data_IF_937623960727
#
_entry.id   IF_937623960727
#
_cell.length_a   1.000
_cell.length_b   1.000
_cell.length_c   1.000
_cell.angle_alpha   90.00
_cell.angle_beta   90.00
_cell.angle_gamma   90.00
#
_symmetry.space_group_name_H-M   'P 1'
#
loop_
_entity.id
_entity.type
_entity.pdbx_description
1 polymer ?
#
# COMPACT_ATOMS: atom_id res chain seq x y z
N UNK A 1 -51.46 -24.45 55.44
CA UNK A 1 -50.83 -23.11 54.97
C UNK A 1 -49.39 -22.61 55.05
N UNK A 2 -48.37 -22.95 54.62
CA UNK A 2 -47.38 -22.63 55.16
C UNK A 2 -45.78 -23.50 54.31
N UNK A 3 -45.78 -23.90 53.22
CA UNK A 3 -44.91 -24.58 52.46
C UNK A 3 -44.28 -24.10 51.29
N UNK A 4 -44.63 -23.02 51.00
CA UNK A 4 -44.63 -22.41 49.82
C UNK A 4 -43.00 -20.92 49.74
N UNK A 5 -43.01 -20.86 50.75
CA UNK A 5 -42.27 -18.85 50.49
C UNK A 5 -40.49 -19.77 50.68
N UNK A 6 -39.87 -20.93 50.76
CA UNK A 6 -38.61 -21.07 51.09
C UNK A 6 -37.57 -21.64 49.79
N UNK A 7 -38.67 -22.00 48.26
CA UNK A 7 -37.74 -22.05 47.44
C UNK A 7 -37.23 -21.31 46.89
N UNK A 8 -37.85 -19.48 47.07
CA UNK A 8 -37.13 -18.36 46.25
C UNK A 8 -36.03 -17.77 46.49
N UNK A 9 -35.39 -17.91 47.72
CA UNK A 9 -34.17 -17.56 47.32
C UNK A 9 -33.03 -17.66 47.26
N UNK A 10 -33.34 -19.38 47.01
CA UNK A 10 -31.90 -20.42 46.72
C UNK A 10 -32.04 -20.14 44.94
N UNK A 11 -32.82 -20.12 44.35
CA UNK A 11 -32.74 -19.24 42.98
C UNK A 11 -32.56 -18.42 42.55
N UNK A 12 -32.26 -17.45 43.46
CA UNK A 12 -32.24 -16.15 43.37
C UNK A 12 -30.41 -15.78 43.58
N UNK A 13 -30.16 -16.66 44.83
CA UNK A 13 -28.84 -16.63 44.84
C UNK A 13 -28.06 -17.25 43.70
N UNK A 14 -28.28 -18.58 43.16
CA UNK A 14 -27.18 -19.14 42.01
C UNK A 14 -27.64 -18.21 41.01
N UNK A 15 -28.45 -17.27 40.74
CA UNK A 15 -28.68 -16.77 39.91
C UNK A 15 -27.52 -15.73 39.27
N UNK A 16 -27.15 -14.91 41.05
CA UNK A 16 -26.12 -14.02 41.28
C UNK A 16 -25.07 -14.55 40.81
N UNK A 17 -24.79 -15.82 40.85
CA UNK A 17 -23.44 -16.35 40.98
C UNK A 17 -23.33 -17.04 39.58
N UNK A 18 -24.28 -17.01 38.55
CA UNK A 18 -23.97 -17.70 37.24
C UNK A 18 -24.09 -16.68 35.94
N UNK A 19 -24.13 -15.31 36.74
CA UNK A 19 -24.21 -14.27 35.64
C UNK A 19 -22.62 -13.49 34.98
N UNK A 20 -21.57 -13.74 35.95
CA UNK A 20 -20.25 -13.85 35.17
C UNK A 20 -19.77 -15.01 34.05
N UNK A 21 -20.25 -16.04 34.64
CA UNK A 21 -20.08 -16.76 33.50
C UNK A 21 -21.11 -17.03 32.34
N UNK A 22 -22.02 -15.85 32.45
CA UNK A 22 -23.17 -16.02 31.52
C UNK A 22 -22.26 -14.54 30.42
N UNK A 23 -22.00 -13.40 31.28
CA UNK A 23 -21.58 -12.64 30.91
C UNK A 23 -19.99 -12.73 29.90
N UNK A 24 -19.06 -13.54 30.30
CA UNK A 24 -18.19 -14.51 29.70
C UNK A 24 -18.42 -15.18 28.51
N UNK A 25 -19.39 -15.90 28.11
CA UNK A 25 -19.95 -16.98 27.17
C UNK A 25 -20.76 -15.33 25.96
N UNK A 26 -21.15 -14.32 26.96
CA UNK A 26 -21.97 -13.51 25.69
C UNK A 26 -20.85 -12.70 25.33
N UNK A 27 -19.68 -12.38 25.73
CA UNK A 27 -18.63 -11.90 25.57
C UNK A 27 -17.81 -12.63 24.66
N UNK A 28 -17.21 -13.61 24.56
CA UNK A 28 -17.13 -14.70 23.86
C UNK A 28 -17.60 -14.89 22.34
N UNK A 29 -18.99 -14.77 22.65
CA UNK A 29 -20.11 -15.26 21.20
C UNK A 29 -19.81 -14.29 20.40
N UNK A 30 -19.86 -12.69 21.04
CA UNK A 30 -20.05 -11.71 20.25
C UNK A 30 -18.59 -11.43 20.25
N UNK A 31 -17.72 -11.42 20.29
CA UNK A 31 -16.29 -11.52 20.15
C UNK A 31 -16.18 -12.54 19.15
N UNK A 32 -15.97 -13.83 18.89
CA UNK A 32 -15.83 -15.14 17.96
C UNK A 32 -16.76 -14.82 16.54
N UNK A 33 -17.94 -14.62 16.68
CA UNK A 33 -19.00 -13.47 15.64
C UNK A 33 -18.00 -12.36 14.50
N UNK A 34 -17.20 -11.46 15.53
CA UNK A 34 -17.10 -10.44 15.19
C UNK A 34 -15.43 -10.73 14.28
N UNK A 35 -15.18 -11.62 14.73
CA UNK A 35 -13.73 -12.36 14.46
C UNK A 35 -14.36 -12.97 12.92
N UNK A 36 -15.28 -13.80 13.29
CA UNK A 36 -15.53 -14.81 12.20
C UNK A 36 -16.08 -13.82 10.49
N UNK A 37 -16.66 -12.67 10.91
CA UNK A 37 -16.91 -11.76 10.07
C UNK A 37 -16.02 -10.89 9.54
N UNK A 38 -15.47 -10.40 10.08
CA UNK A 38 -14.07 -9.87 9.87
C UNK A 38 -12.96 -10.78 9.11
N UNK A 39 -12.86 -11.97 9.45
CA UNK A 39 -12.37 -12.83 8.77
C UNK A 39 -12.38 -13.47 7.20
N UNK A 40 -13.94 -13.59 6.89
CA UNK A 40 -14.50 -13.39 5.99
C UNK A 40 -14.19 -12.06 4.86
N UNK A 41 -14.13 -10.88 5.36
CA UNK A 41 -13.99 -9.79 4.65
C UNK A 41 -12.21 -9.09 4.34
N UNK A 42 -11.33 -10.11 5.45
CA UNK A 42 -10.27 -10.15 4.98
C UNK A 42 -9.18 -11.09 4.31
N UNK A 43 -10.18 -12.58 4.80
CA UNK A 43 -9.87 -14.05 4.16
C UNK A 43 -10.13 -13.81 2.51
N UNK A 44 -10.87 -12.92 1.83
CA UNK A 44 -11.46 -13.54 0.96
C UNK A 44 -10.38 -12.50 -0.44
N UNK A 45 -9.40 -11.67 0.08
CA UNK A 45 -8.46 -11.25 -0.78
C UNK A 45 -7.85 -12.98 -1.16
N UNK A 46 -7.61 -13.19 -2.44
CA UNK A 46 -7.42 -14.42 -3.42
C UNK A 46 -5.71 -13.83 -3.29
N UNK A 47 -5.24 -13.99 -2.12
CA UNK A 47 -3.61 -13.98 -2.40
C UNK A 47 -3.97 -14.44 -2.99
N UNK A 48 -2.79 -14.08 -4.54
CA UNK A 48 -2.03 -14.06 -5.46
C UNK A 48 -1.07 -15.04 -4.64
N UNK A 49 -1.05 -16.36 -4.29
CA UNK A 49 0.12 -17.16 -3.90
C UNK A 49 0.99 -17.34 -5.41
N UNK A 50 1.94 -16.75 -5.06
CA UNK A 50 3.08 -16.89 -6.40
C UNK A 50 3.60 -18.33 -6.74
N UNK A 51 2.41 -19.01 -5.88
CA UNK A 51 2.80 -20.50 -6.46
C UNK A 51 1.69 -21.46 -7.24
N UNK A 52 0.73 -20.24 -7.79
CA UNK A 52 0.13 -21.19 -8.78
C UNK A 52 0.01 -20.74 -10.43
N UNK A 53 0.94 -21.43 -10.50
CA UNK A 53 1.26 -21.79 -12.23
C UNK A 53 0.56 -22.36 -13.23
N UNK A 54 -0.28 -22.93 -12.51
CA UNK A 54 -1.20 -24.18 -13.13
C UNK A 54 -2.47 -23.84 -13.91
N UNK A 55 -2.57 -22.58 -14.04
CA UNK A 55 -3.96 -22.38 -15.54
C UNK A 55 -3.98 -21.25 -16.37
N UNK A 56 -2.71 -20.34 -16.32
CA UNK A 56 -2.93 -19.48 -17.17
C UNK A 56 -2.15 -20.25 -18.78
N UNK A 57 -3.21 -20.51 -19.45
CA UNK A 57 -2.48 -21.45 -20.79
C UNK A 57 -2.58 -19.86 -21.87
N UNK A 58 -1.06 -19.40 -21.64
CA UNK A 58 -0.16 -18.85 -22.66
C UNK A 58 -0.96 -16.82 -23.24
N UNK A 59 -1.33 -16.09 -22.13
CA UNK A 59 -0.94 -14.91 -22.25
C UNK A 59 0.71 -14.95 -21.79
N UNK A 60 1.23 -14.05 -23.01
CA UNK A 60 2.68 -13.94 -22.64
C UNK A 60 2.43 -12.79 -21.70
N UNK A 61 3.41 -13.31 -20.48
CA UNK A 61 3.70 -12.32 -19.57
C UNK A 61 4.26 -10.59 -20.44
N UNK A 62 3.55 -9.62 -20.51
CA UNK A 62 4.14 -8.28 -20.95
C UNK A 62 4.04 -7.66 -19.92
N UNK A 63 5.60 -7.68 -19.25
CA UNK A 63 5.67 -6.76 -17.84
C UNK A 63 5.29 -5.04 -18.43
N UNK A 64 4.46 -4.19 -17.34
CA UNK A 64 4.59 -3.01 -17.43
C UNK A 64 6.06 -2.30 -17.59
N UNK A 65 5.61 -1.07 -18.15
CA UNK A 65 6.93 -0.46 -18.48
C UNK A 65 6.76 1.13 -17.63
N UNK A 66 7.71 1.22 -16.62
CA UNK A 66 7.81 2.03 -15.91
C UNK A 66 8.69 3.35 -16.41
N UNK A 67 8.51 4.78 -16.70
CA UNK A 67 9.49 5.56 -17.03
C UNK A 67 9.43 6.52 -16.32
N UNK A 68 10.55 6.98 -15.88
CA UNK A 68 11.12 8.10 -15.58
C UNK A 68 11.39 9.08 -16.46
N UNK A 69 10.87 10.50 -15.82
CA UNK A 69 11.59 11.72 -16.49
C UNK A 69 11.64 12.67 -15.62
N UNK A 70 12.94 13.21 -15.81
CA UNK A 70 13.20 15.09 -15.28
C UNK A 70 13.76 15.92 -16.53
N UNK A 71 12.39 16.50 -16.52
CA UNK A 71 13.05 18.10 -17.71
C UNK A 71 13.02 19.46 -17.01
N UNK A 72 13.82 19.81 -17.22
CA UNK A 72 14.54 21.63 -17.09
C UNK A 72 14.96 21.92 -18.16
N UNK A 73 15.59 23.34 -17.91
CA UNK A 73 16.66 23.67 -18.68
C UNK A 73 17.34 22.82 -19.33
N UNK A 74 17.67 22.99 -20.85
CA UNK A 74 18.92 22.18 -21.31
C UNK A 74 20.58 22.19 -21.04
N UNK A 75 20.70 21.39 -20.66
CA UNK A 75 22.16 21.64 -19.97
C UNK A 75 23.00 21.58 -18.34
N UNK A 76 21.20 21.44 -18.17
CA UNK A 76 21.22 21.94 -16.58
C UNK A 76 21.91 20.59 -15.90
N UNK A 77 22.54 20.61 -14.73
CA UNK A 77 23.45 19.38 -14.16
C UNK A 77 22.40 19.09 -13.23
N UNK A 78 21.64 17.55 -12.99
CA UNK A 78 20.60 17.08 -11.71
C UNK A 78 21.12 16.34 -11.00
N UNK A 79 21.09 16.52 -9.72
CA UNK A 79 21.47 14.86 -8.42
C UNK A 79 19.73 14.63 -8.97
N UNK A 80 20.17 12.67 -8.90
CA UNK A 80 18.59 12.66 -9.08
C UNK A 80 18.78 11.21 -8.40
N UNK A 81 17.78 11.03 -8.07
CA UNK A 81 17.29 9.51 -6.66
C UNK A 81 16.09 8.63 -7.26
N UNK A 82 16.47 7.76 -7.59
CA UNK A 82 14.87 6.73 -8.25
C UNK A 82 15.12 5.51 -7.20
N UNK A 83 13.81 4.90 -7.46
CA UNK A 83 13.95 3.07 -7.16
C UNK A 83 14.37 2.36 -8.45
N UNK A 84 15.31 1.44 -8.32
CA UNK A 84 15.28 0.71 -9.85
C UNK A 84 14.14 0.15 -9.86
N UNK A 85 14.36 -0.98 -11.03
CA UNK A 85 13.39 -2.07 -11.08
C UNK A 85 12.88 -3.33 -9.96
N UNK A 86 14.12 -3.24 -9.10
CA UNK A 86 13.81 -3.69 -7.97
C UNK A 86 13.89 -3.59 -6.25
N UNK A 87 13.10 -1.97 -6.71
CA UNK A 87 13.18 -1.34 -5.45
C UNK A 87 14.38 -0.94 -5.05
N UNK A 88 15.73 -1.08 -5.42
CA UNK A 88 16.56 -0.27 -4.74
C UNK A 88 16.99 1.28 -4.71
N UNK A 89 17.37 1.92 -3.86
CA UNK A 89 17.82 3.81 -4.35
C UNK A 89 18.79 3.07 -5.49
N UNK A 90 18.57 4.23 -6.15
CA UNK A 90 19.94 4.27 -7.21
C UNK A 90 20.15 5.85 -6.93
N UNK A 91 21.09 6.82 -7.12
CA UNK A 91 21.65 8.01 -7.21
C UNK A 91 22.63 8.00 -8.49
N UNK A 92 22.28 9.08 -9.10
CA UNK A 92 23.06 9.57 -10.00
C UNK A 92 23.07 11.02 -10.54
N UNK A 93 24.16 11.68 -11.14
CA UNK A 93 24.14 12.92 -11.59
C UNK A 93 24.27 12.96 -13.02
N UNK A 94 23.12 13.48 -13.60
CA UNK A 94 22.93 13.79 -15.19
C UNK A 94 22.64 15.30 -15.51
N UNK A 95 22.93 15.26 -16.59
CA UNK A 95 22.45 16.74 -17.47
C UNK A 95 20.75 16.37 -17.88
N UNK A 96 20.02 17.79 -17.83
CA UNK A 96 18.78 17.59 -18.34
C UNK A 96 18.24 18.35 -19.72
N UNK A 97 17.67 17.58 -19.99
CA UNK A 97 16.80 16.63 -19.49
C UNK A 97 17.08 14.99 -19.65
N UNK A 98 16.61 14.74 -18.49
CA UNK A 98 16.72 13.04 -18.76
C UNK A 98 15.80 12.34 -18.15
N UNK A 99 15.95 10.51 -19.16
CA UNK A 99 15.03 10.01 -18.79
C UNK A 99 15.70 8.09 -18.68
N UNK A 100 14.60 7.48 -17.69
CA UNK A 100 14.99 5.67 -17.58
C UNK A 100 13.72 5.26 -17.77
N UNK A 101 13.97 4.19 -18.59
CA UNK A 101 12.57 3.29 -18.84
C UNK A 101 13.04 1.83 -18.61
N UNK A 102 12.43 1.51 -17.62
CA UNK A 102 12.53 -0.12 -17.11
C UNK A 102 10.87 -0.97 -17.10
N UNK A 103 11.50 -2.27 -16.83
CA UNK A 103 10.35 -3.20 -17.15
C UNK A 103 9.87 -3.40 -15.48
N UNK A 104 8.35 -2.82 -15.05
CA UNK A 104 8.55 -3.60 -13.46
C UNK A 104 7.93 -4.89 -13.41
N UNK A 105 9.07 -5.19 -12.31
CA UNK A 105 8.80 -7.17 -11.78
C UNK A 105 7.75 -6.62 -10.75
N UNK A 106 7.05 -7.92 -10.62
CA UNK A 106 5.99 -7.97 -9.57
C UNK A 106 6.28 -7.23 -8.54
N UNK A 107 7.30 -6.99 -7.82
CA UNK A 107 7.45 -6.86 -6.40
C UNK A 107 7.30 -5.36 -6.55
N UNK A 108 7.66 -4.52 -7.53
CA UNK A 108 8.15 -2.99 -7.42
C UNK A 108 7.00 -2.16 -8.51
N UNK A 109 6.00 -2.22 -7.30
CA UNK A 109 4.36 -1.52 -7.45
C UNK A 109 4.78 0.12 -7.25
N UNK A 110 5.76 0.33 -7.05
CA UNK A 110 6.05 1.80 -6.38
C UNK A 110 6.99 2.30 -6.79
N UNK A 111 6.94 3.56 -7.92
CA UNK A 111 7.81 4.22 -8.00
C UNK A 111 8.38 5.55 -7.65
N UNK A 112 9.53 5.83 -7.53
CA UNK A 112 9.50 7.27 -6.88
C UNK A 112 10.75 7.50 -7.23
N UNK A 113 11.25 8.59 -8.01
CA UNK A 113 12.00 9.65 -8.40
C UNK A 113 11.87 11.11 -7.13
N UNK A 114 13.32 11.73 -7.14
CA UNK A 114 13.76 12.68 -6.64
C UNK A 114 14.41 13.57 -7.40
N UNK A 115 14.75 15.10 -7.67
CA UNK A 115 15.85 15.88 -7.96
C UNK A 115 15.87 16.72 -8.00
N UNK A 116 17.29 16.96 -7.15
CA UNK A 116 18.09 18.72 -7.38
C UNK A 116 18.47 19.23 -8.52
N UNK A 117 17.97 20.23 -9.29
CA UNK A 117 19.35 20.75 -9.93
C UNK A 117 19.47 22.58 -9.46
N UNK A 118 20.51 22.56 -10.03
CA UNK A 118 20.84 24.08 -10.08
C UNK A 118 20.38 25.13 -11.46
N UNK A 119 18.93 25.36 -11.22
CA UNK A 119 18.13 26.01 -11.87
C UNK A 119 17.00 26.41 -11.28
N UNK A 120 16.23 27.31 -11.77
CA UNK A 120 14.92 28.29 -12.01
C UNK A 120 13.96 27.08 -12.20
N UNK A 121 13.83 26.00 -12.65
CA UNK A 121 12.66 25.17 -12.88
C UNK A 121 13.44 24.03 -13.64
N UNK A 122 12.39 22.97 -12.23
CA UNK A 122 12.68 21.62 -12.49
C UNK A 122 11.75 20.71 -12.69
N UNK A 123 11.07 20.12 -13.35
CA UNK A 123 9.75 19.12 -13.14
C UNK A 123 10.25 17.74 -13.67
N UNK A 124 9.29 16.71 -13.07
CA UNK A 124 9.03 15.10 -12.57
C UNK A 124 8.22 14.98 -13.42
N UNK A 125 7.88 13.41 -13.93
CA UNK A 125 7.13 12.38 -14.58
C UNK A 125 7.73 11.15 -14.33
N UNK A 126 6.11 10.15 -14.36
CA UNK A 126 6.39 8.90 -14.02
C UNK A 126 5.18 8.45 -14.48
N UNK A 127 5.55 7.82 -15.70
CA UNK A 127 4.67 7.31 -16.64
C UNK A 127 4.46 5.93 -16.63
N UNK A 128 3.68 5.02 -16.56
CA UNK A 128 3.52 3.26 -16.85
C UNK A 128 2.51 3.36 -18.02
N UNK A 129 3.45 2.30 -19.03
CA UNK A 129 3.12 1.69 -20.05
C UNK A 129 2.66 3.24 -21.33
N UNK A 130 3.20 4.46 -21.09
CA UNK A 130 2.84 5.47 -21.91
C UNK A 130 2.23 6.42 -21.30
N UNK A 131 1.48 6.04 -19.84
CA UNK A 131 -0.05 6.77 -19.12
C UNK A 131 0.96 7.17 -17.85
N UNK A 132 0.49 9.26 -17.62
CA UNK A 132 1.26 9.78 -17.13
C UNK A 132 0.67 9.16 -15.77
N UNK A 133 1.13 9.25 -14.69
CA UNK A 133 0.47 8.37 -13.11
C UNK A 133 0.95 9.71 -12.27
N UNK A 134 2.20 10.36 -12.04
CA UNK A 134 1.98 11.74 -11.58
C UNK A 134 3.05 12.35 -12.32
N UNK A 135 3.07 13.44 -12.44
CA UNK A 135 3.76 15.12 -12.69
C UNK A 135 3.68 15.95 -12.32
N UNK A 136 4.79 16.75 -11.68
CA UNK A 136 4.88 17.90 -11.21
C UNK A 136 5.97 18.66 -11.83
N UNK A 137 5.87 19.96 -11.31
CA UNK A 137 6.67 21.14 -11.86
C UNK A 137 6.99 21.87 -10.82
N UNK A 138 8.25 22.72 -10.51
CA UNK A 138 8.67 23.80 -9.25
C UNK A 138 9.27 24.41 -10.01
N UNK A 139 9.35 25.93 -9.41
CA UNK A 139 9.87 26.94 -9.98
C UNK A 139 10.65 27.46 -8.48
N UNK A 140 11.78 27.65 -8.50
CA UNK A 140 12.34 28.50 -7.34
C UNK A 140 13.77 29.48 -7.45
N UNK A 141 14.14 30.70 -6.94
CA UNK A 141 14.92 31.27 -7.87
C UNK A 141 16.21 30.61 -7.93
N UNK A 142 16.66 30.21 -6.68
CA UNK A 142 18.37 29.23 -6.83
C UNK A 142 18.66 28.02 -7.01
N UNK A 143 17.86 27.12 -6.21
CA UNK A 143 18.21 25.79 -6.67
C UNK A 143 16.59 25.01 -6.38
N UNK A 144 16.16 24.00 -7.21
CA UNK A 144 15.26 23.67 -7.57
C UNK A 144 15.01 22.39 -7.07
N UNK A 145 14.06 21.82 -6.18
CA UNK A 145 13.82 20.32 -5.66
C UNK A 145 12.37 19.84 -6.28
N UNK A 146 12.26 18.75 -6.83
CA UNK A 146 11.03 17.74 -6.82
C UNK A 146 11.35 16.74 -6.35
N UNK A 147 10.28 16.13 -6.45
CA UNK A 147 9.80 14.57 -6.14
C UNK A 147 7.93 13.80 -6.99
N UNK A 148 8.28 12.99 -7.31
CA UNK A 148 7.26 12.38 -7.91
C UNK A 148 6.98 10.80 -7.30
N UNK A 149 6.18 10.61 -6.77
CA UNK A 149 5.79 9.39 -6.23
C UNK A 149 4.84 8.55 -7.00
N UNK A 150 4.83 7.40 -7.24
CA UNK A 150 3.52 6.28 -7.43
C UNK A 150 3.57 5.31 -6.61
N UNK A 151 2.58 5.20 -5.61
CA UNK A 151 2.51 4.81 -5.19
C UNK A 151 1.72 2.96 -5.25
N UNK A 152 0.97 2.40 -6.51
CA UNK A 152 0.82 1.70 -7.31
C UNK A 152 1.03 1.42 -8.56
N UNK A 153 1.66 0.96 -9.42
CA UNK A 153 1.08 0.70 -10.67
C UNK A 153 0.35 -0.04 -11.58
#
# INVERSE_FOLDING_TARGET
MRKERRNQGSVLKSLGRLWIPLVVVAVLAVGGLTVYRLHGLFGSEKSLSYGDTKNDKGKPYNPKKMKYEIFGPPGTSAQISYFDENGNPVHTDATLPWSLEFPISAAAGIGSIAAQADSDTIGCRISVDGVVKDEKTTTHEVSSFISCLLKAA
#
